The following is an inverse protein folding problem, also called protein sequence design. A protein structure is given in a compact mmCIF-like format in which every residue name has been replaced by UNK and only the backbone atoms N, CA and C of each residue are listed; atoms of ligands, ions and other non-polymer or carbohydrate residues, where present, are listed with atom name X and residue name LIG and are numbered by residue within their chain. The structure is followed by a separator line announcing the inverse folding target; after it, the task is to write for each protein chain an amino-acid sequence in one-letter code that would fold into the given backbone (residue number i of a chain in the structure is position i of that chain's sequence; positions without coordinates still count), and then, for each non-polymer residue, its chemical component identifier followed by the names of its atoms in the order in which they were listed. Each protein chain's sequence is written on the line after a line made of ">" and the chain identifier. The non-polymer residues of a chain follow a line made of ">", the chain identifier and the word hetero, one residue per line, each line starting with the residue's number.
data_IF_642638478986
#
_entry.id   IF_642638478986
#
_cell.length_a   1.000
_cell.length_b   1.000
_cell.length_c   1.000
_cell.angle_alpha   90.00
_cell.angle_beta   90.00
_cell.angle_gamma   90.00
#
_symmetry.space_group_name_H-M   'P 1'
#
loop_
_entity.id
_entity.type
_entity.pdbx_description
1 polymer ?
#
# COMPACT_ATOMS: atom_id res chain seq x y z
N UNK A 1 -17.26 -0.44 1.46
CA UNK A 1 -16.63 -0.80 2.63
C UNK A 1 -17.63 -0.59 4.26
N UNK A 2 -17.76 -1.64 5.13
CA UNK A 2 -18.61 -1.83 6.40
C UNK A 2 -17.47 -0.63 7.28
N UNK A 3 -17.96 -0.12 8.08
CA UNK A 3 -16.96 0.71 8.78
C UNK A 3 -16.07 -0.07 9.88
N UNK A 4 -16.49 -1.20 10.16
CA UNK A 4 -16.16 -2.31 11.71
C UNK A 4 -14.85 -2.83 10.57
N UNK A 5 -14.99 -3.16 9.22
CA UNK A 5 -13.42 -3.22 8.34
C UNK A 5 -12.67 -2.18 8.54
N UNK A 6 -12.75 -1.10 8.15
CA UNK A 6 -11.80 0.39 7.96
C UNK A 6 -11.41 0.27 9.79
N UNK A 7 -12.30 0.25 10.76
CA UNK A 7 -11.76 0.53 12.12
C UNK A 7 -10.67 -1.10 12.32
N UNK A 8 -11.21 -1.83 12.18
CA UNK A 8 -10.04 -3.14 11.86
C UNK A 8 -8.85 -2.90 11.50
N UNK A 9 -8.98 -2.46 10.11
CA UNK A 9 -7.58 -2.16 9.26
C UNK A 9 -6.76 -1.12 9.78
N UNK A 10 -7.31 0.18 10.05
CA UNK A 10 -6.45 0.93 11.03
C UNK A 10 -5.80 0.64 12.21
N UNK A 11 -6.69 0.20 13.36
CA UNK A 11 -6.42 -0.59 14.04
C UNK A 11 -4.49 -1.59 14.08
N UNK A 12 -5.11 -2.42 13.16
CA UNK A 12 -3.90 -3.35 12.85
C UNK A 12 -2.72 -2.39 12.22
N UNK A 13 -2.97 -1.85 11.23
CA UNK A 13 -1.84 -0.87 10.52
C UNK A 13 -1.39 -0.20 11.79
N UNK A 14 -1.70 0.31 12.51
CA UNK A 14 -1.24 1.55 13.73
C UNK A 14 -0.23 0.57 14.99
N UNK A 15 -0.87 -0.53 15.36
CA UNK A 15 -0.20 -1.58 16.04
C UNK A 15 1.16 -2.43 15.43
N UNK A 16 1.10 -2.55 13.91
CA UNK A 16 2.18 -3.08 13.49
C UNK A 16 3.51 -1.55 13.03
N UNK A 17 2.81 -0.14 12.50
CA UNK A 17 3.75 0.35 13.12
C UNK A 17 4.41 0.76 14.30
N UNK A 18 3.63 0.77 15.27
CA UNK A 18 4.22 0.88 16.53
C UNK A 18 5.15 -0.17 17.10
N UNK A 19 4.57 -1.34 16.58
CA UNK A 19 5.97 -2.54 16.91
C UNK A 19 7.47 -2.54 15.98
N UNK A 20 6.78 -1.86 14.58
CA UNK A 20 7.97 -1.94 13.71
C UNK A 20 9.17 -1.18 14.71
N UNK A 21 8.24 0.10 15.00
CA UNK A 21 9.20 1.37 15.51
C UNK A 21 9.68 0.61 16.79
N UNK A 22 9.09 -0.07 17.78
CA UNK A 22 9.77 -0.75 19.00
C UNK A 22 10.74 -1.80 18.51
N UNK A 23 10.93 -2.28 17.55
CA UNK A 23 11.70 -3.41 17.04
C UNK A 23 13.19 -2.66 16.68
N UNK A 24 12.72 -1.64 15.70
CA UNK A 24 14.03 -0.75 15.34
C UNK A 24 14.83 -0.53 16.08
N UNK A 25 13.86 0.21 17.54
CA UNK A 25 15.04 1.10 18.68
C UNK A 25 15.57 0.00 19.68
N UNK A 26 15.23 -1.23 19.80
CA UNK A 26 15.46 -2.40 20.44
C UNK A 26 17.07 -2.96 19.31
N UNK A 27 16.63 -2.83 17.89
CA UNK A 27 17.79 -3.72 17.27
C UNK A 27 19.09 -2.71 16.49
N UNK A 28 18.60 -1.25 16.83
CA UNK A 28 19.42 -0.14 16.57
C UNK A 28 20.77 -0.07 17.72
N UNK A 29 20.16 -0.59 18.62
CA UNK A 29 21.51 -0.30 19.45
C UNK A 29 22.22 -1.34 19.47
N UNK A 30 22.21 -2.81 19.58
CA UNK A 30 22.85 -3.44 19.50
C UNK A 30 23.43 -3.74 18.10
N UNK A 31 22.72 -3.24 16.96
CA UNK A 31 23.49 -3.09 15.94
C UNK A 31 24.59 -2.37 15.11
N UNK A 32 24.33 -1.06 16.43
CA UNK A 32 25.28 0.32 15.92
C UNK A 32 26.84 -0.22 16.95
N UNK A 33 26.70 -0.88 17.60
CA UNK A 33 28.15 -1.40 18.60
C UNK A 33 28.26 -2.76 17.75
N UNK A 34 27.58 -3.71 17.52
CA UNK A 34 28.29 -4.64 16.41
C UNK A 34 29.10 -4.59 15.10
N UNK A 35 28.07 -3.34 14.10
CA UNK A 35 27.73 -3.20 12.94
C UNK A 35 28.40 -1.77 12.36
N UNK A 36 28.20 -0.95 12.86
CA UNK A 36 28.32 0.49 12.93
C UNK A 36 27.77 0.78 11.90
N UNK A 37 28.00 1.53 10.69
CA UNK A 37 27.99 1.89 9.46
C UNK A 37 26.99 0.93 8.62
N UNK A 38 27.19 -0.32 8.54
CA UNK A 38 26.75 -1.25 7.56
C UNK A 38 25.23 -1.42 8.09
N UNK A 39 24.81 -0.75 8.89
CA UNK A 39 23.40 -1.09 9.91
C UNK A 39 22.78 -0.36 8.50
N UNK A 40 23.16 0.65 8.19
CA UNK A 40 22.67 1.62 6.76
C UNK A 40 21.66 0.80 5.72
N UNK A 41 22.92 -0.31 5.43
CA UNK A 41 22.44 -0.69 4.13
C UNK A 41 21.13 -1.78 4.63
N UNK A 42 20.84 -2.38 5.88
CA UNK A 42 19.76 -2.96 6.30
C UNK A 42 18.65 -2.11 5.97
N UNK A 43 18.96 -0.54 6.15
CA UNK A 43 17.52 0.74 5.88
C UNK A 43 17.12 0.30 4.12
N UNK A 44 18.48 0.65 3.52
CA UNK A 44 18.18 0.32 1.93
C UNK A 44 17.44 -0.37 1.48
N UNK A 45 17.62 -1.84 1.96
CA UNK A 45 16.81 -3.11 1.12
C UNK A 45 15.59 -2.90 1.71
N UNK A 46 15.13 -2.52 3.03
CA UNK A 46 14.41 -2.92 3.50
C UNK A 46 13.19 -1.83 2.41
N UNK A 47 13.92 -0.91 2.26
CA UNK A 47 13.10 0.65 1.92
C UNK A 47 12.86 0.05 0.19
N UNK A 48 13.74 -0.55 -0.64
CA UNK A 48 13.85 -0.74 -1.70
C UNK A 48 13.12 -2.32 -1.73
N UNK A 49 12.89 -3.15 -0.87
CA UNK A 49 11.96 -4.77 -0.95
C UNK A 49 10.76 -4.03 -0.77
N UNK A 50 10.10 -3.16 0.46
CA UNK A 50 8.73 -2.39 0.55
C UNK A 50 8.80 -1.62 -0.65
N UNK A 51 9.54 -0.93 -1.67
CA UNK A 51 9.14 -0.49 -3.13
C UNK A 51 8.39 -1.27 -3.79
N UNK A 52 9.26 -2.70 -3.89
CA UNK A 52 9.21 -3.54 -4.89
C UNK A 52 7.84 -4.00 -4.55
N UNK A 53 7.34 -4.18 -3.41
CA UNK A 53 6.14 -4.86 -2.64
C UNK A 53 5.19 -3.91 -3.18
N UNK A 54 5.15 -2.72 -2.89
CA UNK A 54 4.12 -1.54 -3.21
C UNK A 54 4.28 -1.54 -4.50
N UNK A 55 4.73 -2.03 -5.88
CA UNK A 55 5.08 -2.37 -7.30
C UNK A 55 4.17 -3.35 -7.66
N UNK A 56 4.46 -4.28 -7.03
CA UNK A 56 4.21 -5.77 -7.43
C UNK A 56 2.64 -6.13 -7.26
N UNK A 57 2.08 -5.56 -5.91
CA UNK A 57 1.21 -6.58 -4.88
C UNK A 57 -0.06 -5.06 -5.22
N UNK A 58 0.45 -3.62 -5.00
CA UNK A 58 -0.74 -2.91 -4.70
C UNK A 58 -1.42 -2.24 -5.81
N UNK A 59 -2.27 -2.70 -6.26
CA UNK A 59 -3.33 -1.93 -7.70
C UNK A 59 -3.27 -0.33 -7.65
N UNK A 60 -2.92 0.10 -8.77
CA UNK A 60 -2.86 1.60 -8.71
C UNK A 60 -4.52 2.24 -7.80
N UNK A 61 -4.68 2.77 -6.59
CA UNK A 61 -6.04 2.81 -6.17
C UNK A 61 -6.07 4.53 -6.31
N UNK A 62 -5.74 5.00 -7.29
CA UNK A 62 -5.53 6.80 -7.21
C UNK A 62 -6.39 6.59 -8.15
N UNK A 63 -8.12 7.13 -8.00
CA UNK A 63 -8.44 8.15 -8.42
C UNK A 63 -10.04 7.36 -8.58
N UNK A 64 -9.93 6.06 -7.93
CA UNK A 64 -11.54 5.20 -7.93
C UNK A 64 -12.32 5.79 -6.77
N UNK A 65 -13.40 5.32 -6.82
CA UNK A 65 -14.70 6.15 -6.02
C UNK A 65 -14.53 4.82 -4.85
N UNK A 66 -15.14 4.41 -3.45
CA UNK A 66 -14.55 3.52 -2.78
C UNK A 66 -15.40 2.58 -2.92
N UNK A 67 -16.52 2.65 -3.36
CA UNK A 67 -17.35 1.90 -4.12
C UNK A 67 -16.93 0.62 -5.82
N UNK A 68 -16.04 1.50 -6.66
CA UNK A 68 -15.47 0.62 -7.80
C UNK A 68 -14.36 -0.30 -7.13
N UNK A 69 -13.44 0.45 -5.85
CA UNK A 69 -12.44 -0.42 -5.21
C UNK A 69 -13.04 -1.47 -4.82
N UNK A 70 -13.88 -1.94 -4.46
CA UNK A 70 -14.13 -3.36 -3.65
C UNK A 70 -14.28 -4.18 -5.38
N UNK A 71 -14.96 -3.84 -6.04
CA UNK A 71 -15.21 -4.60 -7.49
C UNK A 71 -13.64 -4.66 -8.17
N UNK A 72 -12.50 -4.11 -8.15
CA UNK A 72 -12.28 -3.84 -8.80
C UNK A 72 -10.86 -4.82 -7.86
N UNK A 73 -10.99 -4.74 -6.96
CA UNK A 73 -10.09 -5.75 -5.57
C UNK A 73 -10.93 -7.10 -5.96
N UNK A 74 -11.69 -7.51 -6.30
CA UNK A 74 -12.09 -8.81 -6.87
C UNK A 74 -11.67 -9.19 -8.13
N UNK A 75 -11.86 -8.13 -8.80
CA UNK A 75 -11.17 -8.74 -10.16
C UNK A 75 -9.62 -8.69 -10.72
N UNK A 76 -9.17 -7.43 -9.93
CA UNK A 76 -7.55 -7.77 -9.80
C UNK A 76 -7.25 -9.12 -9.63
N UNK A 77 -5.91 -9.77 -10.14
CA UNK A 77 -5.00 -11.17 -9.85
C UNK A 77 -4.11 -10.39 -8.86
N UNK A 78 -3.96 -11.52 -7.79
CA UNK A 78 -2.71 -11.17 -6.78
C UNK A 78 -1.82 -10.31 -7.26
N UNK A 79 -1.26 -10.24 -8.58
CA UNK A 79 -0.14 -10.01 -8.96
C UNK A 79 -0.39 -8.45 -10.32
N UNK A 80 -0.17 -7.71 -9.92
CA UNK A 80 -0.17 -6.26 -10.10
C UNK A 80 0.17 -6.49 -11.51
N UNK A 81 1.59 -6.97 -11.62
CA UNK A 81 2.41 -6.49 -13.36
C UNK A 81 2.01 -7.49 -14.35
N UNK A 82 0.71 -6.29 -14.98
CA UNK A 82 1.09 -6.75 -16.74
C UNK A 82 -0.67 -6.47 -16.84
N UNK A 83 -1.63 -6.45 -15.62
CA UNK A 83 -2.72 -6.00 -15.10
C UNK A 83 -3.28 -4.97 -15.23
N UNK A 84 -2.90 -3.58 -15.82
CA UNK A 84 -3.41 -2.54 -15.71
C UNK A 84 -4.54 -2.60 -16.77
N UNK A 85 -5.45 -2.77 -16.76
CA UNK A 85 -6.48 -2.03 -17.18
C UNK A 85 -7.11 -0.54 -16.81
N UNK A 86 -6.56 0.33 -17.43
CA UNK A 86 -6.38 1.99 -17.41
C UNK A 86 -7.53 2.21 -17.58
N UNK A 87 -8.76 2.24 -16.18
CA UNK A 87 -10.08 3.27 -16.43
C UNK A 87 -9.87 4.19 -17.07
N UNK A 88 -10.59 4.66 -18.22
CA UNK A 88 -10.28 5.97 -19.15
C UNK A 88 -10.81 6.74 -18.94
N UNK A 89 -10.04 7.73 -17.83
CA UNK A 89 -10.78 8.57 -17.77
C UNK A 89 -11.64 9.58 -18.26
N UNK A 90 -11.77 9.57 -19.43
CA UNK A 90 -12.35 10.16 -20.26
C UNK A 90 -13.31 9.75 -20.69
N UNK A 91 -13.88 8.52 -19.91
CA UNK A 91 -15.58 7.98 -19.87
C UNK A 91 -16.57 8.93 -18.70
N UNK A 92 -15.01 8.85 -17.72
CA UNK A 92 -16.01 9.21 -16.74
C UNK A 92 -16.44 11.35 -16.53
N UNK A 93 -15.95 11.75 -17.46
CA UNK A 93 -15.98 13.03 -17.96
C UNK A 93 -17.31 13.38 -18.75
N UNK A 94 -17.14 12.51 -19.69
CA UNK A 94 -18.51 12.23 -20.65
C UNK A 94 -19.82 11.89 -19.50
N UNK A 95 -19.90 10.85 -18.92
CA UNK A 95 -20.77 10.73 -18.03
C UNK A 95 -21.47 11.53 -17.03
N UNK A 96 -20.27 12.11 -16.47
CA UNK A 96 -20.81 13.55 -15.72
C UNK A 96 -21.37 14.85 -16.79
N UNK A 97 -20.48 14.70 -18.23
CA UNK A 97 -21.26 15.60 -18.81
C UNK A 97 -23.18 15.62 -19.50
N UNK A 98 -23.30 14.30 -19.22
CA UNK A 98 -25.00 13.65 -19.79
C UNK A 98 -25.35 14.03 -18.53
N UNK A 99 -24.94 14.04 -17.29
CA UNK A 99 -26.17 14.38 -16.24
C UNK A 99 -26.38 13.30 -15.73
N UNK A 100 -26.26 12.05 -15.96
CA UNK A 100 -26.64 10.84 -15.33
C UNK A 100 -26.36 10.47 -13.55
N UNK A 101 -25.87 11.24 -13.20
CA UNK A 101 -25.60 11.13 -11.75
C UNK A 101 -26.44 12.07 -10.79
#
# INVERSE_FOLDING_TARGET
>A
FNTDLRAKGTALTSMAAWIANFMIGQVTSIALENIGWRYYIVFAVCGFTNALFFFLVLPETAGRTLEESDAYFRETPWIVVGHTKKLKSTEREEQLARGIL
#
